data_IF_139831102562
#
_entry.id   IF_139831102562
#
_cell.length_a   1.000
_cell.length_b   1.000
_cell.length_c   1.000
_cell.angle_alpha   90.00
_cell.angle_beta   90.00
_cell.angle_gamma   90.00
#
_symmetry.space_group_name_H-M   'P 1'
#
loop_
_entity.id
_entity.type
_entity.pdbx_description
1 polymer ?
#
# COMPACT_ATOMS: atom_id res chain seq x y z
N UNK A 1 -6.99 -6.89 -19.82
CA UNK A 1 -7.25 -6.75 -18.55
C UNK A 1 -6.36 -6.96 -17.41
N UNK A 2 -5.53 -8.11 -17.72
CA UNK A 2 -4.01 -8.75 -17.00
C UNK A 2 -3.52 -7.57 -16.82
N UNK A 3 -3.07 -6.75 -17.86
CA UNK A 3 -2.20 -5.61 -17.65
C UNK A 3 -2.12 -4.66 -16.95
N UNK A 4 -3.58 -4.59 -16.70
CA UNK A 4 -4.40 -3.35 -15.99
C UNK A 4 -4.16 -3.87 -14.44
N UNK A 5 -4.11 -4.98 -14.11
CA UNK A 5 -4.19 -5.30 -12.91
C UNK A 5 -3.21 -5.44 -12.49
N UNK A 6 -1.79 -5.95 -13.42
CA UNK A 6 -0.77 -6.16 -12.70
C UNK A 6 -0.06 -4.26 -12.49
N UNK A 7 -0.19 -3.31 -13.20
CA UNK A 7 -0.33 -1.66 -12.83
C UNK A 7 -0.56 -1.73 -11.84
N UNK A 8 -2.04 -1.60 -11.93
CA UNK A 8 -2.19 -1.08 -10.53
C UNK A 8 -1.59 -1.78 -8.82
N UNK A 9 -1.69 -3.35 -9.24
CA UNK A 9 -0.97 -4.08 -7.91
C UNK A 9 0.25 -3.13 -7.85
N UNK A 10 1.34 -2.55 -9.17
CA UNK A 10 2.46 -2.37 -8.99
C UNK A 10 2.62 -0.80 -8.80
N UNK A 11 1.35 0.43 -8.91
CA UNK A 11 0.97 1.70 -8.73
C UNK A 11 0.85 1.65 -6.91
N UNK A 12 0.11 0.78 -6.38
CA UNK A 12 -0.14 0.43 -5.29
C UNK A 12 1.14 0.11 -4.29
N UNK A 13 2.00 -0.93 -4.64
CA UNK A 13 2.90 -1.39 -3.57
C UNK A 13 4.01 0.01 -3.92
N UNK A 14 3.82 0.68 -5.39
CA UNK A 14 5.06 2.50 -5.09
C UNK A 14 4.15 3.09 -4.14
N UNK A 15 3.52 3.45 -3.93
CA UNK A 15 2.60 3.71 -3.00
C UNK A 15 3.16 3.23 -1.06
N UNK A 16 2.61 2.39 -0.94
CA UNK A 16 2.86 1.39 -0.02
C UNK A 16 4.29 1.83 0.30
N UNK A 17 5.04 1.90 -0.37
CA UNK A 17 6.96 1.96 0.18
C UNK A 17 6.86 3.50 0.39
N UNK A 18 6.53 4.30 -0.30
CA UNK A 18 6.01 5.66 -0.19
C UNK A 18 5.86 5.90 1.42
N UNK A 19 4.76 5.37 1.80
CA UNK A 19 4.10 5.77 3.00
C UNK A 19 5.11 5.34 4.05
N UNK A 20 5.47 4.12 3.86
CA UNK A 20 6.66 3.36 5.00
C UNK A 20 7.76 4.09 4.79
N UNK A 21 8.07 4.42 3.54
CA UNK A 21 9.28 6.04 3.73
C UNK A 21 8.67 7.12 4.84
N UNK A 22 7.73 7.25 4.97
CA UNK A 22 7.11 8.98 5.52
C UNK A 22 7.04 8.26 6.95
N UNK A 23 6.50 7.39 7.59
CA UNK A 23 6.60 6.71 8.53
C UNK A 23 8.17 6.62 9.12
N UNK A 24 9.19 5.97 8.49
CA UNK A 24 10.46 5.95 8.82
C UNK A 24 11.03 6.84 9.16
N UNK A 25 10.84 8.55 8.65
CA UNK A 25 11.21 9.69 7.99
C UNK A 25 10.51 10.43 9.66
N UNK A 26 9.12 10.19 9.61
CA UNK A 26 8.91 10.66 10.94
C UNK A 26 9.06 10.48 12.15
N UNK A 27 9.46 8.50 12.60
CA UNK A 27 10.23 8.27 13.58
C UNK A 27 11.95 8.74 13.90
N UNK A 28 12.48 9.12 12.51
CA UNK A 28 13.78 9.11 12.55
C UNK A 28 13.80 11.04 12.96
N UNK A 29 12.98 11.70 12.68
CA UNK A 29 12.67 13.13 13.13
C UNK A 29 12.14 13.26 14.45
N UNK A 30 12.08 12.46 14.95
CA UNK A 30 11.41 12.11 16.45
C UNK A 30 10.01 13.04 16.53
N UNK A 31 9.42 13.12 15.52
CA UNK A 31 8.04 13.47 15.33
C UNK A 31 7.15 12.58 15.63
N UNK A 32 6.72 12.86 16.91
CA UNK A 32 5.34 11.99 17.61
C UNK A 32 4.18 13.03 17.31
N UNK A 33 3.85 12.30 16.00
CA UNK A 33 2.54 12.76 15.83
C UNK A 33 1.17 11.50 15.52
N UNK A 34 0.49 11.04 16.48
CA UNK A 34 0.21 9.65 16.76
C UNK A 34 -1.05 9.29 15.88
N UNK A 35 -1.65 10.73 15.65
CA UNK A 35 -2.85 10.91 14.81
C UNK A 35 -2.55 10.33 13.62
N UNK A 36 -1.23 10.95 12.94
CA UNK A 36 -0.51 10.96 11.95
C UNK A 36 -0.23 9.54 11.37
N UNK A 37 0.90 9.40 12.08
CA UNK A 37 1.09 7.90 11.93
C UNK A 37 -0.02 6.72 11.75
N UNK A 38 -1.22 6.83 12.57
CA UNK A 38 -2.33 5.86 12.50
C UNK A 38 -3.15 6.04 11.06
N UNK A 39 -3.39 7.07 10.74
CA UNK A 39 -3.33 7.40 9.14
C UNK A 39 -2.55 6.34 8.16
N UNK A 40 -1.39 7.02 8.43
CA UNK A 40 -0.35 6.45 7.36
C UNK A 40 -0.49 5.05 7.27
N UNK A 41 -0.50 4.44 8.83
CA UNK A 41 -0.58 2.80 9.27
C UNK A 41 -1.67 2.04 8.25
N UNK A 42 -3.22 3.33 8.60
CA UNK A 42 -3.80 2.34 8.11
C UNK A 42 -4.24 2.36 6.28
N UNK A 43 -4.13 3.12 6.18
CA UNK A 43 -3.46 3.67 4.33
C UNK A 43 -2.50 2.57 4.29
N UNK A 44 -1.93 2.15 4.55
CA UNK A 44 -1.05 0.83 4.33
C UNK A 44 -1.81 -0.43 4.06
N UNK A 45 -2.51 -0.43 5.41
CA UNK A 45 -3.24 -1.64 5.53
C UNK A 45 -4.75 -1.64 4.08
N UNK A 46 -5.00 -0.53 4.04
CA UNK A 46 -6.03 -0.35 2.88
C UNK A 46 -5.42 -0.95 1.55
N UNK A 47 -4.09 -0.59 1.55
CA UNK A 47 -3.70 -0.91 0.26
C UNK A 47 -3.00 -1.99 0.26
N UNK A 48 -2.24 -3.05 1.26
CA UNK A 48 -2.54 -4.20 1.36
C UNK A 48 -3.86 -5.33 0.97
N UNK A 49 -5.04 -4.36 1.75
CA UNK A 49 -6.36 -5.45 1.17
C UNK A 49 -6.63 -4.99 -0.08
N UNK A 50 -6.53 -4.02 -0.99
CA UNK A 50 -6.76 -4.20 -2.16
C UNK A 50 -6.06 -4.49 -2.94
N UNK A 51 -4.19 -4.41 -2.73
CA UNK A 51 -3.83 -5.66 -3.38
C UNK A 51 -4.17 -7.49 -3.32
N UNK A 52 -4.74 -7.60 -2.22
CA UNK A 52 -5.07 -9.02 -2.04
C UNK A 52 -6.44 -9.81 -2.74
N UNK A 53 -6.93 -8.40 -2.84
CA UNK A 53 -8.15 -8.78 -4.05
C UNK A 53 -7.62 -8.63 -5.49
N UNK A 54 -6.71 -7.69 -5.68
CA UNK A 54 -6.30 -7.98 -7.07
C UNK A 54 -5.80 -9.39 -7.45
N UNK A 55 -4.80 -9.59 -6.29
CA UNK A 55 -3.93 -10.64 -6.91
C UNK A 55 -5.48 -11.89 -6.90
N UNK A 56 -5.99 -11.99 -6.06
CA UNK A 56 -7.67 -12.91 -6.01
C UNK A 56 -8.13 -13.15 -7.32
N UNK A 57 -8.16 -11.72 -8.35
CA UNK A 57 -9.40 -11.34 -9.82
C UNK A 57 -8.00 -11.76 -10.63
N UNK A 58 -6.82 -11.31 -10.57
CA UNK A 58 -5.35 -11.54 -11.38
C UNK A 58 -5.29 -13.49 -11.78
N UNK A 59 -5.54 -14.55 -10.18
CA UNK A 59 -5.35 -15.54 -10.52
C UNK A 59 -6.49 -16.48 -11.02
N UNK A 60 -7.87 -15.74 -10.84
CA UNK A 60 -9.33 -15.57 -12.01
C UNK A 60 -9.17 -15.88 -13.25
N UNK A 61 -8.24 -14.96 -13.83
CA UNK A 61 -8.48 -14.27 -14.89
C UNK A 61 -7.08 -15.67 -15.31
N UNK A 62 -6.56 -16.17 -15.01
CA UNK A 62 -5.42 -16.87 -15.26
C UNK A 62 -5.46 -18.43 -15.61
N UNK A 63 -7.06 -18.70 -14.74
CA UNK A 63 -7.60 -20.05 -14.76
C UNK A 63 -8.30 -19.94 -15.82
#
# INVERSE_FOLDING_TARGET
MKEKIKQLIAENLIRQGSLKLTLRNLEVMGIRDDERTSAILDAIQELEQKNQKLYEILKQINE
#
